data_IF_143572303516
#
_entry.id   IF_143572303516
#
_cell.length_a   1.000
_cell.length_b   1.000
_cell.length_c   1.000
_cell.angle_alpha   90.00
_cell.angle_beta   90.00
_cell.angle_gamma   90.00
#
_symmetry.space_group_name_H-M   'P 1'
#
loop_
_entity.id
_entity.type
_entity.pdbx_description
1 polymer ?
#
# COMPACT_ATOMS: atom_id res chain seq x y z
N UNK A 1 8.26 -8.65 -18.61
CA UNK A 1 6.80 -8.23 -18.13
C UNK A 1 6.56 -6.90 -18.39
N UNK A 2 5.76 -6.49 -18.64
CA UNK A 2 5.81 -4.65 -18.35
C UNK A 2 4.24 -3.94 -17.98
N UNK A 3 3.19 -5.16 -17.63
CA UNK A 3 2.58 -4.44 -16.86
C UNK A 3 1.68 -5.78 -15.56
N UNK A 4 1.62 -5.51 -14.61
CA UNK A 4 0.88 -5.79 -13.70
C UNK A 4 -0.80 -5.77 -13.55
N UNK A 5 -1.46 -6.72 -12.67
CA UNK A 5 -2.79 -6.51 -12.79
C UNK A 5 -3.28 -5.45 -11.55
N UNK A 6 -1.93 -5.20 -10.67
CA UNK A 6 -2.76 -4.28 -9.58
C UNK A 6 -1.65 -2.76 -9.99
N UNK A 7 -2.21 -1.78 -9.74
CA UNK A 7 -1.11 -0.73 -9.23
C UNK A 7 -0.45 -0.69 -8.47
N UNK A 8 0.95 -0.06 -8.39
CA UNK A 8 2.05 -0.11 -7.65
C UNK A 8 1.22 0.55 -6.32
N UNK A 9 -0.01 1.72 -6.02
CA UNK A 9 -0.20 2.24 -4.82
C UNK A 9 -0.98 0.96 -4.16
N UNK A 10 -1.50 0.26 -4.86
CA UNK A 10 -2.30 -1.51 -4.55
C UNK A 10 -1.30 -2.31 -3.80
N UNK A 11 0.00 -2.34 -4.79
CA UNK A 11 0.80 -3.16 -3.89
C UNK A 11 1.68 -2.65 -3.00
N UNK A 12 2.12 -1.60 -2.52
CA UNK A 12 2.35 -0.86 -1.06
C UNK A 12 1.19 -0.91 -0.16
N UNK A 13 0.50 -0.64 -0.37
CA UNK A 13 -1.05 -0.75 0.53
C UNK A 13 -1.00 -2.79 1.17
N UNK A 14 -0.50 -3.60 0.02
CA UNK A 14 -0.39 -5.12 0.66
C UNK A 14 0.67 -5.18 1.16
N UNK A 15 1.87 -4.68 1.14
CA UNK A 15 2.96 -4.50 1.91
C UNK A 15 3.05 -4.11 3.18
N UNK A 16 2.28 -2.85 3.41
CA UNK A 16 2.18 -2.33 4.45
C UNK A 16 1.07 -3.03 5.58
N UNK A 17 0.28 -3.88 4.84
CA UNK A 17 -0.72 -4.24 5.52
C UNK A 17 0.08 -5.66 6.25
N UNK A 18 1.42 -5.91 5.70
CA UNK A 18 2.15 -7.23 6.04
C UNK A 18 2.81 -6.80 7.46
N UNK A 19 3.76 -5.69 6.98
CA UNK A 19 4.24 -4.75 8.05
C UNK A 19 4.39 -3.41 7.77
N UNK A 20 3.70 -3.03 8.93
CA UNK A 20 3.40 -1.40 8.86
C UNK A 20 4.71 -0.95 9.21
N UNK A 21 5.46 -1.21 9.37
CA UNK A 21 6.73 -0.44 9.49
C UNK A 21 7.83 -0.67 8.58
N UNK A 22 7.75 -1.25 7.36
CA UNK A 22 8.49 -1.19 5.98
C UNK A 22 8.85 -0.03 5.71
N UNK A 23 10.41 0.38 5.68
CA UNK A 23 11.21 1.34 5.20
C UNK A 23 11.05 1.58 3.54
N UNK A 24 11.10 2.91 3.00
CA UNK A 24 10.79 3.34 1.87
C UNK A 24 11.88 2.41 0.83
N UNK A 25 12.73 2.29 1.59
CA UNK A 25 13.83 1.54 0.57
C UNK A 25 13.42 -0.08 0.48
N UNK A 26 13.08 -0.84 1.25
CA UNK A 26 12.32 -2.19 1.35
C UNK A 26 10.94 -1.85 0.33
N UNK A 27 10.14 -1.15 0.34
CA UNK A 27 9.13 -0.99 -0.67
C UNK A 27 9.59 -1.00 -2.11
N UNK A 28 10.28 0.19 -1.98
CA UNK A 28 11.47 0.28 -3.25
C UNK A 28 11.99 -1.13 -4.09
N UNK A 29 12.61 -1.71 -3.51
CA UNK A 29 13.08 -2.86 -3.56
C UNK A 29 11.71 -3.87 -3.87
N UNK A 30 10.89 -3.76 -3.03
CA UNK A 30 10.01 -5.03 -3.62
C UNK A 30 8.87 -5.00 -4.68
N UNK A 31 8.27 -3.12 -4.76
CA UNK A 31 7.81 -3.02 -5.77
C UNK A 31 8.81 -3.01 -6.89
N UNK A 32 10.01 -2.75 -7.39
CA UNK A 32 10.72 -2.54 -8.51
C UNK A 32 10.82 -1.51 -8.81
N UNK A 33 10.75 -0.33 -8.08
CA UNK A 33 10.53 0.84 -8.65
C UNK A 33 11.28 1.88 -7.50
N UNK A 34 11.71 3.29 -8.24
CA UNK A 34 12.93 3.77 -7.25
C UNK A 34 12.11 4.21 -5.69
N UNK A 35 12.82 4.61 -5.06
CA UNK A 35 12.14 5.12 -3.53
C UNK A 35 11.64 6.60 -3.76
N UNK A 36 11.91 7.04 -4.89
CA UNK A 36 11.33 8.52 -5.15
C UNK A 36 9.89 8.29 -5.59
N UNK A 37 9.55 7.31 -6.17
CA UNK A 37 8.34 6.80 -6.49
C UNK A 37 7.01 6.58 -5.49
N UNK A 38 8.37 5.84 -4.54
CA UNK A 38 7.06 5.43 -3.53
C UNK A 38 6.72 6.23 -2.16
N UNK A 39 7.96 7.61 -2.32
CA UNK A 39 7.83 8.50 -1.76
C UNK A 39 5.98 9.29 -1.91
N UNK A 40 6.07 9.25 -3.40
CA UNK A 40 5.48 9.69 -4.27
C UNK A 40 3.59 9.10 -4.43
N UNK A 41 3.42 7.62 -4.05
CA UNK A 41 2.88 6.66 -3.73
C UNK A 41 2.20 6.74 -2.59
N UNK A 42 3.39 6.93 -1.52
CA UNK A 42 2.46 7.68 0.16
C UNK A 42 1.82 8.89 0.42
N UNK A 43 2.32 9.78 -0.73
CA UNK A 43 1.76 10.73 -0.27
C UNK A 43 0.39 11.36 -0.95
N UNK A 44 0.12 9.96 -1.86
CA UNK A 44 -0.81 9.78 -2.58
C UNK A 44 -2.15 9.41 -1.53
N UNK A 45 -1.10 8.53 -1.15
CA UNK A 45 -2.51 7.40 -0.12
C UNK A 45 -2.95 8.24 1.17
N UNK A 46 -1.94 8.99 1.82
CA UNK A 46 -1.87 9.54 2.60
C UNK A 46 -2.75 10.92 2.73
N UNK A 47 -2.95 11.19 1.83
CA UNK A 47 -3.63 12.91 0.77
C UNK A 47 -4.60 12.22 1.17
N UNK A 48 -5.20 11.30 0.52
CA UNK A 48 -6.18 10.79 -0.09
C UNK A 48 -6.91 9.88 1.11
N UNK A 49 -6.52 10.10 2.49
CA UNK A 49 -7.31 9.18 3.36
C UNK A 49 -7.06 7.69 3.60
N UNK A 50 -6.51 6.97 2.78
CA UNK A 50 -6.18 5.44 2.68
C UNK A 50 -4.75 4.85 3.72
N UNK A 51 -4.35 6.12 4.51
CA UNK A 51 -3.23 5.34 5.59
C UNK A 51 -2.75 6.69 6.04
N UNK A 52 -2.61 6.22 7.07
CA UNK A 52 -1.95 7.21 8.39
C UNK A 52 -0.33 7.04 8.39
N UNK A 53 0.36 7.98 9.06
CA UNK A 53 1.44 7.75 9.41
C UNK A 53 1.96 8.30 10.60
N UNK A 54 2.70 7.52 10.99
CA UNK A 54 3.28 7.97 12.70
C UNK A 54 4.71 7.38 12.94
N UNK A 55 5.10 8.53 13.80
CA UNK A 55 6.38 8.67 13.68
C UNK A 55 6.95 7.76 15.04
N UNK A 56 7.88 6.97 15.13
CA UNK A 56 7.56 6.17 15.87
C UNK A 56 9.50 5.77 15.64
N UNK A 57 10.33 6.50 16.80
CA UNK A 57 11.55 6.66 17.12
C UNK A 57 12.38 7.23 15.63
N UNK A 58 13.30 6.06 15.03
CA UNK A 58 13.89 6.73 13.75
C UNK A 58 12.72 6.72 12.77
N UNK A 59 12.20 5.64 12.86
CA UNK A 59 10.84 4.47 11.51
C UNK A 59 9.81 5.23 11.98
N UNK A 60 9.00 4.98 10.56
CA UNK A 60 7.36 5.23 9.96
C UNK A 60 6.30 4.19 10.39
N UNK A 61 5.45 4.32 11.37
CA UNK A 61 4.91 3.27 11.23
C UNK A 61 3.03 3.65 10.68
N UNK A 62 2.47 2.58 9.25
CA UNK A 62 1.66 3.20 9.03
C UNK A 62 0.32 2.34 9.35
N UNK A 63 -0.76 3.08 9.33
CA UNK A 63 -1.77 2.60 9.65
C UNK A 63 -2.70 2.34 8.26
N UNK A 64 -3.77 1.68 8.17
CA UNK A 64 -4.34 1.45 6.71
C UNK A 64 -5.81 1.51 7.13
N UNK A 65 -6.62 2.45 6.44
CA UNK A 65 -8.02 2.91 6.23
C UNK A 65 -8.61 1.51 5.63
N UNK A 66 -8.88 0.59 6.00
CA UNK A 66 -9.48 -0.42 5.32
C UNK A 66 -10.93 -0.35 4.75
N UNK A 67 -11.54 0.89 5.46
CA UNK A 67 -12.83 0.98 5.07
C UNK A 67 -12.63 1.76 3.68
N UNK A 68 -11.57 2.48 2.94
CA UNK A 68 -11.47 3.16 2.02
C UNK A 68 -11.87 2.72 0.94
N UNK A 69 -12.92 2.87 0.00
CA UNK A 69 -13.20 2.50 -1.16
C UNK A 69 -12.03 2.81 -2.34
N UNK A 70 -12.56 1.43 -3.15
CA UNK A 70 -11.68 0.81 -4.68
C UNK A 70 -11.96 2.32 -5.41
N UNK A 71 -10.93 2.71 -5.98
CA UNK A 71 -11.33 3.80 -7.09
C UNK A 71 -12.12 3.83 -8.18
N UNK A 72 -11.74 2.69 -9.11
CA UNK A 72 -12.04 2.80 -10.59
C UNK A 72 -13.85 2.73 -10.21
N UNK A 73 -14.68 2.90 -11.27
CA UNK A 73 -16.03 2.88 -11.60
C UNK A 73 -16.08 0.88 -11.30
N UNK A 74 -15.47 -0.23 -11.37
CA UNK A 74 -15.85 -1.25 -11.94
C UNK A 74 -15.52 -1.76 -10.53
N UNK A 75 -15.15 -1.06 -9.77
CA UNK A 75 -14.42 -1.89 -8.42
C UNK A 75 -14.98 -0.85 -7.04
N UNK A 76 -15.68 0.46 -7.06
CA UNK A 76 -15.71 1.40 -5.99
C UNK A 76 -16.32 0.91 -4.98
N UNK A 77 -17.72 -0.31 -5.30
CA UNK A 77 -17.75 -0.63 -4.34
C UNK A 77 -17.29 -1.72 -3.49
N UNK A 78 -15.78 -2.09 -3.54
CA UNK A 78 -15.20 -2.91 -2.61
C UNK A 78 -14.16 -2.02 -1.64
N UNK A 79 -13.76 -2.46 -1.04
CA UNK A 79 -12.72 -1.48 0.13
C UNK A 79 -11.33 -2.42 -0.12
N UNK A 80 -10.13 -0.91 0.49
CA UNK A 80 -8.86 -1.44 0.65
C UNK A 80 -8.83 -2.95 1.46
N UNK A 81 -9.78 -3.19 2.14
CA UNK A 81 -10.18 -4.01 3.35
C UNK A 81 -10.23 -5.21 2.66
N UNK A 82 -11.17 -5.54 1.60
CA UNK A 82 -11.27 -6.58 0.92
C UNK A 82 -10.11 -6.80 0.22
N UNK A 83 -9.27 -5.99 -0.21
CA UNK A 83 -8.02 -6.18 -1.69
C UNK A 83 -7.35 -6.95 -0.89
N UNK A 84 -6.86 -6.45 0.65
CA UNK A 84 -5.99 -6.96 1.86
C UNK A 84 -6.41 -8.54 2.16
N UNK A 85 -7.75 -8.71 2.23
CA UNK A 85 -8.13 -9.52 2.93
C UNK A 85 -7.85 -11.07 1.56
N UNK A 86 -7.79 -10.32 0.31
CA UNK A 86 -7.68 -11.20 -0.83
C UNK A 86 -6.02 -11.93 -1.03
N UNK A 87 -5.65 -10.20 -1.13
CA UNK A 87 -3.85 -10.95 -1.10
C UNK A 87 -2.88 -10.49 -0.03
N UNK A 88 -3.42 -10.30 0.94
CA UNK A 88 -2.63 -9.83 2.05
C UNK A 88 -1.64 -10.88 2.53
N UNK A 89 -2.15 -12.19 2.45
CA UNK A 89 -1.64 -13.20 3.49
C UNK A 89 -0.99 -14.23 1.81
N UNK A 90 -1.05 -13.61 0.87
CA UNK A 90 -0.17 -14.67 -0.16
C UNK A 90 1.65 -14.19 0.21
N UNK A 91 2.09 -15.96 -0.18
CA UNK A 91 3.04 -15.32 0.13
C UNK A 91 3.74 -16.05 1.71
N UNK A 92 2.72 -16.39 2.57
CA UNK A 92 3.06 -16.52 3.97
C UNK A 92 2.92 -17.84 4.14
N UNK A 93 2.76 -18.80 3.02
CA UNK A 93 2.12 -19.92 3.17
C UNK A 93 3.25 -21.27 3.17
#
# INVERSE_FOLDING_TARGET
MTWTFLSHHAHVLILLAKNPEETIDQLAFACGITSRSIVSILNDLEAEGYIARQRVGRNNRYSINQDGPLRHPTSFHHTVGDLIEALGSFGDA
#
